data_IF_654828871567
#
_entry.id   IF_654828871567
#
_cell.length_a   1.000
_cell.length_b   1.000
_cell.length_c   1.000
_cell.angle_alpha   90.00
_cell.angle_beta   90.00
_cell.angle_gamma   90.00
#
_symmetry.space_group_name_H-M   'P 1'
#
loop_
_entity.id
_entity.type
_entity.pdbx_description
1 polymer ?
#
# COMPACT_ATOMS: atom_id res chain seq x y z
N UNK A 1 -24.45 -9.35 -37.54
CA UNK A 1 -23.73 -7.91 -36.80
C UNK A 1 -22.59 -7.89 -35.79
N UNK A 2 -21.47 -8.61 -35.91
CA UNK A 2 -20.50 -8.68 -34.91
C UNK A 2 -20.21 -7.20 -33.92
N UNK A 3 -20.27 -7.38 -32.92
CA UNK A 3 -20.07 -6.20 -32.17
C UNK A 3 -18.39 -6.47 -31.98
N UNK A 4 -17.45 -6.03 -32.15
CA UNK A 4 -16.42 -5.80 -31.73
C UNK A 4 -16.03 -6.12 -30.02
N UNK A 5 -15.57 -6.54 -29.56
CA UNK A 5 -15.06 -7.01 -28.37
C UNK A 5 -14.44 -5.30 -27.77
N UNK A 6 -14.96 -4.85 -26.93
CA UNK A 6 -14.40 -3.73 -25.85
C UNK A 6 -13.18 -3.83 -25.36
N UNK A 7 -12.02 -3.52 -25.82
CA UNK A 7 -11.25 -3.23 -25.14
C UNK A 7 -10.52 -3.50 -23.80
N UNK A 8 -10.58 -4.06 -23.38
CA UNK A 8 -10.34 -3.62 -21.51
C UNK A 8 -9.52 -3.07 -21.24
N UNK A 9 -10.05 -1.89 -20.86
CA UNK A 9 -9.06 -0.88 -20.06
C UNK A 9 -7.87 -0.81 -18.98
N UNK A 10 -7.87 -2.28 -18.81
CA UNK A 10 -6.35 -2.56 -18.01
C UNK A 10 -5.01 -2.33 -19.61
N UNK A 11 -5.18 -1.00 -19.64
CA UNK A 11 -3.89 0.21 -19.85
C UNK A 11 -3.20 -0.31 -19.26
N UNK A 12 -1.70 -0.72 -19.26
CA UNK A 12 -0.31 -0.86 -18.49
C UNK A 12 -0.59 0.95 -17.97
N UNK A 13 -0.90 0.94 -16.69
CA UNK A 13 -1.03 1.73 -16.04
C UNK A 13 0.63 2.08 -15.83
N UNK A 14 0.89 3.12 -15.68
CA UNK A 14 2.21 3.84 -15.39
C UNK A 14 2.12 3.25 -13.71
N UNK A 15 3.51 3.14 -13.41
CA UNK A 15 4.17 2.78 -11.76
C UNK A 15 3.26 3.90 -11.30
N UNK A 16 3.62 5.47 -11.38
CA UNK A 16 3.05 6.45 -10.33
C UNK A 16 1.78 6.06 -10.03
N UNK A 17 0.89 6.13 -11.31
CA UNK A 17 -0.60 5.92 -11.40
C UNK A 17 -1.09 4.73 -10.51
N UNK A 18 -0.04 3.67 -10.09
CA UNK A 18 -0.40 2.46 -9.32
C UNK A 18 -0.08 2.61 -8.07
N UNK A 19 0.98 3.24 -7.96
CA UNK A 19 0.76 3.86 -6.49
C UNK A 19 -0.06 4.45 -5.75
N UNK A 20 -0.42 5.63 -6.87
CA UNK A 20 -1.57 6.35 -6.34
C UNK A 20 -2.81 5.87 -5.76
N UNK A 21 -3.40 4.87 -6.67
CA UNK A 21 -4.67 4.10 -6.72
C UNK A 21 -4.39 3.44 -5.62
N UNK A 22 -3.94 2.33 -5.14
CA UNK A 22 -3.43 1.74 -3.93
C UNK A 22 -2.95 2.59 -2.89
N UNK A 23 -2.64 3.23 -2.91
CA UNK A 23 -1.96 4.22 -1.32
C UNK A 23 -3.49 4.89 -0.92
N UNK A 24 -4.29 5.41 -2.41
CA UNK A 24 -5.55 5.73 -1.69
C UNK A 24 -6.75 4.82 -1.41
N UNK A 25 -6.33 3.60 -2.09
CA UNK A 25 -7.06 2.63 -1.46
C UNK A 25 -6.77 2.18 0.00
N UNK A 26 -5.92 2.04 0.19
CA UNK A 26 -5.34 1.84 1.75
C UNK A 26 -5.90 2.77 2.80
N UNK A 27 -5.88 3.86 2.22
CA UNK A 27 -6.01 4.69 2.96
C UNK A 27 -7.49 5.13 3.06
N UNK A 28 -8.38 4.29 2.41
CA UNK A 28 -9.98 4.67 2.39
C UNK A 28 -10.15 3.22 3.40
N UNK A 29 -9.86 2.59 3.12
CA UNK A 29 -10.03 1.31 3.95
C UNK A 29 -9.40 1.78 5.59
N UNK A 30 -7.81 2.32 5.71
CA UNK A 30 -7.84 2.94 7.12
C UNK A 30 -8.99 3.51 7.79
N UNK A 31 -9.77 4.41 7.28
CA UNK A 31 -10.66 5.71 7.49
C UNK A 31 -11.73 4.75 7.89
N UNK A 32 -12.35 3.80 7.14
CA UNK A 32 -13.81 2.74 7.12
C UNK A 32 -13.46 2.29 8.69
N UNK A 33 -12.07 1.35 8.96
CA UNK A 33 -11.89 1.28 10.05
C UNK A 33 -11.62 2.21 11.23
N UNK A 34 -12.10 3.08 10.89
CA UNK A 34 -12.04 4.48 12.23
C UNK A 34 -11.00 4.95 12.49
N UNK A 35 -9.69 4.92 11.86
CA UNK A 35 -8.21 5.08 11.83
C UNK A 35 -7.54 6.32 10.93
N UNK A 36 -7.63 7.42 12.16
CA UNK A 36 -7.13 8.83 11.00
C UNK A 36 -5.49 8.40 10.84
N UNK A 37 -5.36 9.14 9.60
CA UNK A 37 -4.34 8.61 8.43
C UNK A 37 -3.32 9.87 7.74
N UNK A 38 -2.16 9.62 8.21
CA UNK A 38 -0.97 10.62 7.59
C UNK A 38 -0.15 9.66 6.90
N UNK A 39 -0.25 10.39 5.42
CA UNK A 39 0.95 10.26 4.32
C UNK A 39 2.18 10.72 4.43
N UNK A 40 3.54 9.65 4.18
CA UNK A 40 4.75 9.93 3.85
C UNK A 40 5.42 10.44 5.63
N UNK A 41 4.97 9.35 6.59
CA UNK A 41 5.38 10.08 7.99
C UNK A 41 7.36 9.76 7.71
N UNK A 42 7.99 10.29 8.63
CA UNK A 42 9.20 10.36 9.02
C UNK A 42 9.42 9.67 10.01
N UNK A 43 10.45 8.98 10.26
CA UNK A 43 10.17 7.68 10.99
C UNK A 43 11.58 8.32 11.67
N UNK A 44 12.50 7.90 13.19
CA UNK A 44 13.17 8.04 14.20
C UNK A 44 14.73 7.77 13.39
N UNK A 45 14.52 6.63 12.52
CA UNK A 45 15.69 5.79 12.27
C UNK A 45 16.22 6.22 10.54
N UNK A 46 15.23 7.97 10.08
CA UNK A 46 15.37 8.62 8.81
C UNK A 46 14.78 7.37 7.78
N UNK A 47 14.23 6.61 8.18
CA UNK A 47 12.92 5.63 7.24
C UNK A 47 11.55 6.73 6.81
N UNK A 48 10.96 6.14 6.08
CA UNK A 48 9.69 7.35 6.02
C UNK A 48 8.42 6.07 6.03
N UNK A 49 7.74 5.85 6.74
CA UNK A 49 6.39 5.52 6.38
C UNK A 49 5.25 5.68 5.19
N UNK A 50 5.25 4.81 4.67
CA UNK A 50 3.94 5.17 3.29
C UNK A 50 2.53 5.91 3.84
N UNK A 51 2.39 5.05 4.72
CA UNK A 51 1.08 4.97 5.12
C UNK A 51 1.26 5.16 6.68
N UNK A 52 0.63 5.90 7.61
CA UNK A 52 0.68 5.89 9.27
C UNK A 52 -0.47 5.94 9.38
N UNK A 53 -1.46 5.32 10.00
CA UNK A 53 -2.22 5.18 10.50
C UNK A 53 -2.62 4.98 12.69
N UNK A 54 -3.12 5.88 12.96
CA UNK A 54 -3.63 5.42 14.37
C UNK A 54 -5.28 5.46 14.68
N UNK A 55 -5.20 4.58 15.06
CA UNK A 55 -6.94 3.80 15.98
C UNK A 55 -7.20 4.73 17.10
N UNK A 56 -8.52 4.74 17.85
CA UNK A 56 -8.84 5.51 19.19
C UNK A 56 -8.52 5.40 20.52
N UNK A 57 -7.86 4.45 20.44
CA UNK A 57 -7.42 3.43 21.46
C UNK A 57 -5.59 3.98 21.44
N UNK A 58 -5.23 4.75 20.34
CA UNK A 58 -3.61 4.86 20.45
C UNK A 58 -2.87 3.87 19.41
N UNK A 59 -3.30 2.92 18.96
CA UNK A 59 -2.91 1.77 17.74
C UNK A 59 -2.23 2.34 17.16
N UNK A 60 -1.38 2.16 16.64
CA UNK A 60 -0.34 2.82 15.72
C UNK A 60 0.06 2.10 14.88
N UNK A 61 -0.34 2.10 13.67
CA UNK A 61 -0.41 1.27 12.34
C UNK A 61 0.27 1.68 10.81
N UNK A 62 1.47 0.98 10.33
CA UNK A 62 2.14 1.25 9.58
C UNK A 62 1.53 0.61 8.35
N UNK A 63 1.31 1.28 7.09
CA UNK A 63 0.92 0.17 6.29
C UNK A 63 1.73 0.89 4.69
N UNK A 64 2.61 -0.18 4.37
CA UNK A 64 3.67 0.18 3.25
C UNK A 64 3.21 0.03 2.14
N UNK A 65 3.41 0.35 0.52
CA UNK A 65 3.46 0.42 -0.21
C UNK A 65 3.93 -0.44 -1.31
N UNK A 66 3.35 -1.15 -1.92
CA UNK A 66 4.04 -2.23 -2.94
C UNK A 66 3.70 -2.00 -4.49
N UNK A 67 4.29 -1.04 -5.05
CA UNK A 67 3.48 -1.23 -6.52
C UNK A 67 3.57 -1.43 -7.98
N UNK A 68 5.05 -2.71 -7.50
CA UNK A 68 4.69 -3.45 -8.18
C UNK A 68 5.86 -4.61 -7.66
N UNK A 69 5.78 -5.84 -8.60
CA UNK A 69 6.72 -6.73 -8.34
C UNK A 69 8.75 -6.65 -7.92
N UNK A 70 9.07 -5.72 -8.44
CA UNK A 70 9.99 -5.15 -8.42
C UNK A 70 10.40 -4.64 -7.17
N UNK A 71 9.01 -3.72 -6.86
CA UNK A 71 9.28 -2.86 -5.38
C UNK A 71 9.24 -3.92 -4.68
N UNK A 72 8.40 -4.81 -4.09
CA UNK A 72 8.39 -5.76 -3.61
C UNK A 72 10.07 -6.37 -3.17
N UNK A 73 10.72 -7.18 -4.19
CA UNK A 73 11.68 -7.90 -4.31
C UNK A 73 13.05 -7.14 -3.75
N UNK A 74 12.94 -5.66 -4.22
CA UNK A 74 14.24 -4.91 -3.76
C UNK A 74 14.36 -4.84 -1.95
N UNK A 75 12.46 -3.67 -1.99
CA UNK A 75 12.70 -3.75 -0.52
C UNK A 75 12.51 -4.80 0.49
N UNK A 76 13.73 -5.08 1.31
CA UNK A 76 13.41 -6.43 2.03
C UNK A 76 13.41 -6.08 3.73
N UNK A 77 13.63 -4.43 3.73
CA UNK A 77 13.68 -3.96 5.02
C UNK A 77 12.19 -3.85 5.37
N UNK A 78 11.31 -3.59 4.92
CA UNK A 78 9.79 -3.36 5.62
C UNK A 78 9.57 -3.94 6.53
N UNK A 79 10.15 -4.88 7.45
CA UNK A 79 9.54 -5.50 8.58
C UNK A 79 9.99 -5.06 9.33
N UNK A 80 10.64 -4.37 9.34
CA UNK A 80 11.94 -3.40 10.59
C UNK A 80 10.82 -1.97 11.40
N UNK A 81 9.54 -1.69 10.44
CA UNK A 81 9.28 -0.95 10.49
C UNK A 81 7.98 -1.55 11.45
N UNK A 82 8.20 -3.04 12.27
CA UNK A 82 7.53 -3.12 13.80
C UNK A 82 8.13 -2.49 14.90
N UNK A 83 9.46 -1.92 14.87
CA UNK A 83 9.88 -1.40 15.78
C UNK A 83 8.68 -0.23 15.83
N UNK A 84 8.30 0.27 15.17
CA UNK A 84 7.38 1.69 14.99
C UNK A 84 6.06 1.61 15.00
N UNK A 85 5.45 0.68 15.51
CA UNK A 85 3.90 0.36 15.02
C UNK A 85 3.32 -0.83 16.21
N UNK A 86 2.21 -1.11 16.51
CA UNK A 86 1.62 -2.03 16.99
C UNK A 86 1.02 -3.30 15.46
N UNK A 87 0.85 -3.09 14.74
CA UNK A 87 0.68 -3.70 13.53
C UNK A 87 1.40 -2.95 11.94
N UNK A 88 1.74 -4.17 11.39
CA UNK A 88 2.12 -3.70 10.20
C UNK A 88 1.68 -4.58 8.56
N UNK A 89 1.31 -4.05 7.70
CA UNK A 89 0.53 -4.29 6.80
C UNK A 89 0.94 -3.75 5.33
N UNK A 90 1.15 -4.42 4.37
CA UNK A 90 1.30 -3.94 2.81
C UNK A 90 0.29 -4.19 2.05
N UNK A 91 0.05 -2.82 1.02
CA UNK A 91 -0.54 -2.52 0.24
C UNK A 91 -0.21 -3.01 -0.71
N UNK A 92 -0.45 -3.62 -1.96
CA UNK A 92 -0.30 -3.75 -3.20
C UNK A 92 -1.64 -3.54 -4.38
N UNK A 93 -1.29 -3.88 -5.25
CA UNK A 93 -2.56 -4.21 -6.64
C UNK A 93 -3.11 -4.75 -6.29
N UNK A 94 -4.47 -4.99 -7.40
CA UNK A 94 -5.65 -6.32 -7.04
C UNK A 94 -4.85 -7.60 -7.67
N UNK A 95 -3.92 -7.25 -9.01
CA UNK A 95 -3.24 -8.29 -9.59
C UNK A 95 -2.14 -8.25 -9.42
N UNK A 96 -1.63 -8.54 -8.43
CA UNK A 96 -0.69 -8.75 -7.25
C UNK A 96 -0.49 -9.90 -7.32
N UNK A 97 0.55 -10.59 -7.51
CA UNK A 97 0.34 -12.06 -7.52
C UNK A 97 0.70 -12.57 -5.64
N UNK A 98 -0.89 -12.94 -5.52
CA UNK A 98 -0.62 -13.72 -4.06
C UNK A 98 0.28 -14.43 -3.48
N UNK A 99 0.72 -15.48 -4.32
CA UNK A 99 1.59 -15.97 -3.88
C UNK A 99 3.65 -16.16 -4.08
N UNK A 100 3.03 -14.70 -3.96
CA UNK A 100 4.75 -14.11 -3.72
C UNK A 100 4.58 -13.15 -2.10
N UNK A 101 3.90 -13.20 -1.55
CA UNK A 101 3.15 -12.64 0.04
C UNK A 101 3.61 -14.13 0.91
N UNK A 102 4.21 -14.06 2.03
CA UNK A 102 4.77 -14.63 2.84
C UNK A 102 2.83 -15.23 3.55
#
# INVERSE_FOLDING_TARGET
MDTPPTPSSAARQARPEVTIAVCRGACRLMRQAGLSVLLELPLPDGRRADIFAVGRGGELVIVEVKSSIEDWRVDGKWPDYLDWCDQLYVAVPVDFPQALIP
#
